data_IF_865419723607
#
_entry.id   IF_865419723607
#
_cell.length_a   1.000
_cell.length_b   1.000
_cell.length_c   1.000
_cell.angle_alpha   90.00
_cell.angle_beta   90.00
_cell.angle_gamma   90.00
#
_symmetry.space_group_name_H-M   'P 1'
#
loop_
_entity.id
_entity.type
_entity.pdbx_description
1 polymer ?
#
# COMPACT_ATOMS: atom_id res chain seq x y z
N UNK A 1 2.74 -25.25 -14.84
CA UNK A 1 3.05 -24.01 -14.72
C UNK A 1 1.93 -23.04 -14.29
N UNK A 2 1.43 -23.15 -13.16
CA UNK A 2 0.16 -22.06 -12.85
C UNK A 2 1.32 -20.70 -12.79
N UNK A 3 1.60 -19.75 -13.21
CA UNK A 3 1.92 -18.62 -12.90
C UNK A 3 2.20 -18.09 -11.99
N UNK A 4 3.21 -17.64 -10.97
CA UNK A 4 2.88 -17.26 -9.93
C UNK A 4 2.23 -15.85 -10.51
N UNK A 5 1.01 -15.78 -9.44
CA UNK A 5 0.30 -14.62 -9.85
C UNK A 5 0.17 -13.38 -8.50
N UNK A 6 1.45 -14.07 -7.57
CA UNK A 6 1.42 -13.03 -6.21
C UNK A 6 1.79 -11.71 -6.93
N UNK A 7 1.10 -10.53 -6.38
CA UNK A 7 1.34 -9.76 -7.22
C UNK A 7 3.02 -9.12 -5.99
N UNK A 8 3.32 -7.96 -6.88
CA UNK A 8 4.56 -7.53 -6.54
C UNK A 8 4.58 -6.45 -5.16
N UNK A 9 3.61 -5.58 -5.23
CA UNK A 9 3.18 -4.38 -4.20
C UNK A 9 1.35 -4.59 -4.24
N UNK A 10 1.64 -4.22 -2.60
CA UNK A 10 -0.17 -4.38 -2.62
C UNK A 10 -0.65 -3.03 -1.59
N UNK A 11 -1.65 -2.83 -1.23
CA UNK A 11 -1.81 -1.33 -0.38
C UNK A 11 -3.69 -2.11 0.15
N UNK A 12 -3.58 -2.69 1.07
CA UNK A 12 -4.92 -3.11 2.16
C UNK A 12 -5.16 -2.70 3.08
N UNK A 13 -6.46 -2.01 2.69
CA UNK A 13 -7.30 -1.05 4.11
C UNK A 13 -8.62 -1.09 3.85
N UNK A 14 -9.15 -1.38 4.89
CA UNK A 14 -10.89 -1.10 5.45
C UNK A 14 -11.24 0.11 5.06
N UNK A 15 -12.35 0.27 4.98
CA UNK A 15 -12.88 2.02 4.24
C UNK A 15 -14.18 2.04 4.87
N UNK A 16 -14.56 2.84 5.55
CA UNK A 16 -15.84 3.18 5.96
C UNK A 16 -16.87 4.37 4.50
N UNK A 17 -15.94 4.33 3.68
CA UNK A 17 -16.63 4.89 2.63
C UNK A 17 -16.29 4.20 1.09
N UNK A 18 -17.11 4.43 0.02
CA UNK A 18 -17.19 3.87 -1.33
C UNK A 18 -15.82 4.72 -2.39
N UNK A 19 -15.72 5.54 -1.76
CA UNK A 19 -14.39 6.52 -2.74
C UNK A 19 -13.14 5.76 -2.50
N UNK A 20 -12.21 5.53 -3.66
CA UNK A 20 -10.90 4.78 -3.77
C UNK A 20 -10.31 5.28 -3.31
N UNK A 21 -9.62 5.70 -2.42
CA UNK A 21 -8.28 6.53 -1.71
C UNK A 21 -6.85 6.75 -2.13
N UNK A 22 -6.70 5.32 -3.19
CA UNK A 22 -5.44 4.96 -3.68
C UNK A 22 -5.24 5.01 -5.26
N UNK A 23 -6.22 5.62 -6.27
CA UNK A 23 -6.25 5.47 -7.51
C UNK A 23 -5.82 6.34 -8.08
N UNK A 24 -4.38 6.91 -7.65
CA UNK A 24 -3.81 8.00 -8.07
C UNK A 24 -2.36 7.29 -7.80
N UNK A 25 -1.71 6.93 -6.58
CA UNK A 25 -0.66 6.23 -6.69
C UNK A 25 0.51 5.42 -7.22
N UNK A 26 -0.20 5.16 -8.57
CA UNK A 26 0.84 4.62 -9.73
C UNK A 26 0.70 6.20 -10.67
N UNK A 27 2.26 6.14 -10.67
CA UNK A 27 2.63 6.59 -12.15
C UNK A 27 3.31 6.28 -13.31
N UNK A 28 3.82 7.21 -14.04
CA UNK A 28 4.25 6.91 -15.46
C UNK A 28 5.73 7.35 -14.93
N UNK A 29 6.78 6.78 -15.87
CA UNK A 29 8.55 7.50 -15.53
C UNK A 29 9.09 6.87 -17.17
N UNK A 30 10.04 7.33 -17.73
CA UNK A 30 10.69 7.17 -18.87
C UNK A 30 10.89 8.41 -19.74
N UNK A 31 11.57 8.31 -21.19
CA UNK A 31 11.39 8.98 -21.78
C UNK A 31 10.05 9.23 -22.63
N UNK A 32 8.96 7.96 -22.77
CA UNK A 32 8.16 8.07 -23.23
C UNK A 32 6.82 7.14 -22.30
N UNK A 33 6.86 7.70 -20.92
CA UNK A 33 6.29 6.88 -19.88
C UNK A 33 6.09 5.69 -20.23
N UNK A 34 7.02 4.93 -20.18
CA UNK A 34 6.75 3.67 -20.42
C UNK A 34 7.23 2.59 -19.44
N UNK A 35 7.34 3.35 -17.96
CA UNK A 35 7.43 2.38 -16.68
C UNK A 35 6.91 2.42 -15.50
N UNK A 36 5.44 1.67 -15.46
CA UNK A 36 4.51 2.12 -13.97
C UNK A 36 5.93 2.45 -13.12
N UNK A 37 5.49 3.24 -12.14
CA UNK A 37 6.26 3.19 -11.07
C UNK A 37 5.80 3.81 -9.91
N UNK A 38 5.60 4.11 -8.40
CA UNK A 38 5.05 4.11 -7.33
C UNK A 38 5.18 5.66 -6.70
N UNK A 39 4.30 6.23 -6.59
CA UNK A 39 4.33 7.67 -6.25
C UNK A 39 4.32 7.88 -4.69
N UNK A 40 5.37 8.22 -4.32
CA UNK A 40 5.02 7.73 -2.66
C UNK A 40 4.69 9.25 -2.01
N UNK A 41 4.57 10.15 -2.56
CA UNK A 41 3.83 11.67 -2.49
C UNK A 41 2.53 11.25 -2.43
N UNK A 42 1.87 11.15 -3.50
CA UNK A 42 0.70 10.83 -3.59
C UNK A 42 -0.19 9.49 -2.84
N UNK A 43 0.78 8.92 -2.68
CA UNK A 43 0.02 7.83 -1.46
C UNK A 43 0.15 8.20 0.10
N UNK A 44 1.27 8.85 0.41
CA UNK A 44 1.46 9.84 1.61
C UNK A 44 -0.25 10.81 1.84
N UNK A 45 -0.42 11.57 0.57
CA UNK A 45 -1.81 12.59 0.35
C UNK A 45 -2.87 11.69 0.20
N UNK A 46 -2.89 10.35 -0.08
CA UNK A 46 -4.03 9.45 -0.16
C UNK A 46 -4.53 9.50 1.25
N UNK A 47 -3.14 8.77 2.18
CA UNK A 47 -3.57 8.53 3.63
C UNK A 47 -3.44 9.58 4.67
N UNK A 48 -3.33 10.63 4.34
CA UNK A 48 -3.90 12.10 5.25
C UNK A 48 -5.32 12.12 4.64
N UNK A 49 -5.39 12.40 3.76
CA UNK A 49 -6.78 12.92 3.36
C UNK A 49 -8.27 11.87 3.50
N UNK A 50 -7.52 10.73 3.49
CA UNK A 50 -8.75 9.78 3.40
C UNK A 50 -8.34 9.10 5.36
N UNK A 51 -7.55 9.94 6.02
CA UNK A 51 -7.10 9.11 7.38
C UNK A 51 -8.30 8.85 8.36
N UNK A 52 -9.39 9.62 8.34
CA UNK A 52 -10.54 9.52 8.94
C UNK A 52 -11.19 8.45 8.88
N UNK A 53 -11.27 8.16 6.98
CA UNK A 53 -12.15 7.25 6.47
C UNK A 53 -11.42 6.01 6.49
N UNK A 54 -10.56 5.51 7.18
CA UNK A 54 -10.05 4.14 6.78
C UNK A 54 -10.16 3.34 8.79
N UNK A 55 -10.95 2.25 8.68
CA UNK A 55 -10.88 1.45 10.04
C UNK A 55 -9.67 0.74 10.18
N UNK A 56 -8.89 0.86 10.76
CA UNK A 56 -7.82 0.09 11.58
C UNK A 56 -6.81 0.75 10.80
N UNK A 57 -5.49 -0.65 10.48
CA UNK A 57 -4.10 -0.04 9.63
C UNK A 57 -4.39 -0.46 8.34
N UNK A 58 -3.38 0.15 7.77
CA UNK A 58 -2.81 0.16 6.41
C UNK A 58 -1.81 -0.68 6.40
N UNK A 59 -2.30 -1.85 5.25
CA UNK A 59 -1.01 -2.96 5.40
C UNK A 59 -0.57 -2.53 3.93
N UNK A 60 0.65 -2.18 4.14
CA UNK A 60 1.39 -1.96 2.62
C UNK A 60 2.16 -3.39 2.30
N UNK A 61 1.76 -4.10 1.37
CA UNK A 61 3.42 -4.85 0.96
C UNK A 61 3.63 -4.82 -0.22
N UNK A 62 5.05 -5.68 0.10
CA UNK A 62 6.23 -5.26 -0.97
C UNK A 62 7.02 -7.00 -0.97
N UNK A 63 7.39 -7.27 -2.58
CA UNK A 63 8.37 -8.05 -2.62
C UNK A 63 9.69 -7.63 -2.64
N UNK A 64 10.54 -7.41 -2.33
CA UNK A 64 11.98 -7.54 -2.00
C UNK A 64 12.65 -7.72 -3.80
N UNK A 65 13.39 -7.13 -4.42
CA UNK A 65 13.42 -6.98 -6.07
C UNK A 65 12.60 -5.84 -7.28
N UNK A 66 11.28 -5.50 -6.42
CA UNK A 66 10.71 -4.93 -6.98
C UNK A 66 10.86 -3.13 -6.56
N UNK A 67 10.46 -2.28 -7.40
CA UNK A 67 10.89 -0.43 -6.65
C UNK A 67 11.80 -0.39 -6.12
N UNK A 68 13.09 -1.30 -5.86
CA UNK A 68 13.68 -1.01 -4.65
C UNK A 68 14.41 -0.04 -4.86
N UNK A 69 13.89 1.47 -5.73
CA UNK A 69 14.45 2.58 -5.39
C UNK A 69 14.01 3.63 -4.42
N UNK A 70 12.36 3.20 -4.73
CA UNK A 70 11.71 3.40 -3.04
C UNK A 70 11.67 3.13 -1.68
N UNK A 71 12.73 2.40 -1.29
CA UNK A 71 12.64 1.38 -0.26
C UNK A 71 12.69 2.35 0.99
N UNK A 72 13.76 3.26 0.79
CA UNK A 72 14.05 4.75 1.56
C UNK A 72 12.84 5.41 1.96
N UNK A 73 11.98 6.07 1.07
CA UNK A 73 11.10 6.75 0.60
C UNK A 73 9.93 6.29 1.62
N UNK A 74 9.56 4.86 0.93
CA UNK A 74 8.69 4.32 1.83
C UNK A 74 8.75 3.73 3.12
N UNK A 75 10.47 3.71 4.14
CA UNK A 75 10.16 3.08 5.58
C UNK A 75 10.50 4.49 5.68
N UNK A 76 10.42 5.46 5.18
CA UNK A 76 10.54 7.05 6.12
C UNK A 76 9.19 7.40 6.32
N UNK A 77 8.07 7.20 5.19
CA UNK A 77 6.96 6.95 4.80
C UNK A 77 5.94 6.26 6.72
N UNK A 78 6.75 5.29 6.19
CA UNK A 78 6.22 3.83 7.28
C UNK A 78 6.19 4.59 9.33
N UNK A 79 7.75 5.00 9.02
CA UNK A 79 7.97 5.31 10.30
C UNK A 79 7.31 6.74 10.77
N UNK A 80 6.91 7.45 9.81
CA UNK A 80 6.15 8.73 10.28
C UNK A 80 4.54 8.71 10.61
N UNK A 81 4.45 7.54 9.69
CA UNK A 81 2.69 6.89 9.74
C UNK A 81 2.66 5.63 10.65
N UNK A 82 3.49 5.02 11.26
CA UNK A 82 3.75 3.96 11.84
C UNK A 82 2.12 3.89 12.98
N UNK A 83 1.72 4.85 13.27
CA UNK A 83 0.26 4.86 14.11
C UNK A 83 -0.84 4.41 12.77
N UNK A 84 -0.70 3.83 11.91
CA UNK A 84 -1.64 4.42 10.68
C UNK A 84 -1.22 2.89 9.68
N UNK A 85 0.01 2.59 9.49
CA UNK A 85 0.57 2.26 8.09
C UNK A 85 1.73 1.18 8.94
N UNK A 86 1.63 0.01 8.36
CA UNK A 86 2.46 -1.34 8.42
C UNK A 86 3.30 -1.65 6.83
N UNK A 87 4.54 -1.56 7.29
CA UNK A 87 4.87 -2.55 5.76
C UNK A 87 5.65 -3.70 5.81
N UNK A 88 5.34 -4.30 5.62
CA UNK A 88 5.65 -6.32 5.64
C UNK A 88 5.76 -6.72 3.76
N UNK A 89 6.22 -7.99 3.86
CA UNK A 89 5.93 -8.67 2.70
C UNK A 89 5.12 -9.07 1.86
N UNK A 90 4.53 -9.21 0.97
CA UNK A 90 2.93 -9.63 0.57
C UNK A 90 1.90 -10.58 1.34
N UNK A 91 2.52 -11.27 1.67
CA UNK A 91 1.61 -12.80 2.99
C UNK A 91 1.53 -12.17 3.85
N UNK A 92 2.68 -11.54 4.38
CA UNK A 92 2.55 -10.90 5.92
C UNK A 92 0.98 -9.95 6.16
N UNK A 93 1.49 -8.72 4.95
CA UNK A 93 0.36 -7.99 5.05
C UNK A 93 -1.24 -8.86 5.03
N UNK A 94 -1.22 -9.34 3.87
CA UNK A 94 -2.08 -10.09 3.88
C UNK A 94 -2.76 -10.90 5.15
N UNK A 95 -1.92 -11.20 5.74
CA UNK A 95 -2.33 -12.18 6.57
C UNK A 95 -2.84 -11.11 7.99
N UNK A 96 -1.66 -10.11 8.19
CA UNK A 96 -2.34 -9.35 9.01
C UNK A 96 -3.38 -8.17 8.82
N UNK A 97 -4.17 -8.09 7.47
CA UNK A 97 -4.91 -7.46 7.08
C UNK A 97 -6.27 -8.19 7.11
N UNK A 98 -5.65 -9.92 6.59
CA UNK A 98 -7.21 -10.56 7.36
C UNK A 98 -7.46 -10.99 8.50
N UNK A 99 -6.61 -10.94 9.59
CA UNK A 99 -6.65 -10.56 10.76
C UNK A 99 -7.24 -9.43 11.45
N UNK A 100 -7.04 -8.51 11.17
CA UNK A 100 -7.61 -7.36 11.40
C UNK A 100 -9.10 -6.98 10.33
N UNK A 101 -10.00 -7.67 9.51
CA UNK A 101 -10.99 -8.16 9.30
C UNK A 101 -11.66 -8.75 9.96
N UNK A 102 -11.44 -10.10 10.86
CA UNK A 102 -12.25 -11.23 11.48
C UNK A 102 -12.29 -9.77 13.08
N UNK A 103 -11.86 -8.71 13.10
CA UNK A 103 -12.43 -7.91 14.01
C UNK A 103 -13.09 -6.71 13.85
N UNK A 104 -13.52 -6.86 12.29
CA UNK A 104 -14.58 -6.04 11.95
C UNK A 104 -15.48 -6.46 11.13
N UNK A 105 -15.56 -8.03 11.24
CA UNK A 105 -16.84 -8.36 10.83
C UNK A 105 -18.01 -9.06 12.06
N UNK A 106 -18.37 -7.53 12.84
CA UNK A 106 -19.67 -7.99 13.89
C UNK A 106 -21.28 -7.58 13.12
#
# INVERSE_FOLDING_TARGET
>A
NMGDVTPKFIVLATTKTGNHPFSHIATKTGAYDEYATLDIDALKEAIIDYKDDFEGKIFIGKRAGFIDDKNDALAKLVEKLSYLIELKTINEAIDSYCKQLESQMD
#
